data_IF_726502431566
#
_entry.id   IF_726502431566
#
_cell.length_a   1.000
_cell.length_b   1.000
_cell.length_c   1.000
_cell.angle_alpha   90.00
_cell.angle_beta   90.00
_cell.angle_gamma   90.00
#
_symmetry.space_group_name_H-M   'P 1'
#
loop_
_entity.id
_entity.type
_entity.pdbx_description
1 polymer ?
#
# COMPACT_ATOMS: atom_id res chain seq x y z
N UNK A 1 -19.69 21.14 -19.06
CA UNK A 1 -19.94 20.40 -18.48
C UNK A 1 -20.51 20.24 -16.71
N UNK A 2 -21.85 19.51 -16.88
CA UNK A 2 -22.45 19.72 -15.47
C UNK A 2 -21.74 18.51 -14.49
N UNK A 3 -21.46 18.86 -13.29
CA UNK A 3 -20.92 18.06 -12.58
C UNK A 3 -22.08 18.10 -11.41
N UNK A 4 -22.47 16.85 -10.99
CA UNK A 4 -23.40 16.20 -10.04
C UNK A 4 -22.66 16.20 -8.79
N UNK A 5 -22.56 16.77 -7.50
CA UNK A 5 -21.97 16.11 -6.19
C UNK A 5 -22.25 15.19 -5.71
N UNK A 6 -21.72 14.07 -5.38
CA UNK A 6 -21.92 12.87 -4.33
C UNK A 6 -21.05 12.77 -3.05
N UNK A 7 -22.11 12.00 -2.05
CA UNK A 7 -21.83 11.67 -0.88
C UNK A 7 -20.01 11.62 -0.74
N UNK A 8 -19.58 11.98 0.23
CA UNK A 8 -18.40 11.43 0.66
C UNK A 8 -17.89 10.18 0.74
N UNK A 9 -17.34 9.40 0.09
CA UNK A 9 -16.76 7.76 0.07
C UNK A 9 -15.86 7.91 1.57
N UNK A 10 -16.30 6.44 2.05
CA UNK A 10 -15.26 6.42 3.02
C UNK A 10 -14.05 5.71 2.36
N UNK A 11 -14.27 4.44 0.75
CA UNK A 11 -13.57 4.07 0.53
C UNK A 11 -13.23 4.20 -0.52
N UNK A 12 -12.35 4.45 -1.91
CA UNK A 12 -12.33 4.53 -3.21
C UNK A 12 -10.95 4.05 -3.36
N UNK A 13 -11.13 3.36 -4.95
CA UNK A 13 -10.34 2.53 -5.72
C UNK A 13 -9.51 3.39 -6.77
N UNK A 14 -7.82 3.10 -6.92
CA UNK A 14 -7.72 3.98 -7.78
C UNK A 14 -6.54 2.89 -9.02
N UNK A 15 -6.58 2.88 -9.96
CA UNK A 15 -5.66 2.00 -10.99
C UNK A 15 -4.77 3.21 -11.64
N UNK A 16 -3.15 2.67 -11.17
CA UNK A 16 -1.95 3.29 -11.25
C UNK A 16 -1.03 2.42 -12.00
N UNK A 17 -0.13 3.20 -11.79
CA UNK A 17 1.46 2.53 -12.52
C UNK A 17 2.23 1.89 -11.38
N UNK A 18 2.70 1.14 -11.35
CA UNK A 18 3.71 0.43 -9.80
C UNK A 18 4.89 1.51 -9.69
N UNK A 19 5.04 2.75 -11.20
CA UNK A 19 6.84 3.19 -11.02
C UNK A 19 5.93 4.86 -9.96
N UNK A 20 4.53 4.78 -9.80
CA UNK A 20 4.36 5.70 -9.58
C UNK A 20 4.76 5.82 -7.95
N UNK A 21 4.08 3.95 -7.34
CA UNK A 21 3.42 3.95 -6.65
C UNK A 21 4.71 4.51 -4.73
N UNK A 22 5.19 4.31 -5.22
CA UNK A 22 6.82 5.10 -4.31
C UNK A 22 6.81 6.54 -3.92
N UNK A 23 6.14 7.54 -4.96
CA UNK A 23 6.07 8.66 -4.47
C UNK A 23 4.45 8.80 -4.07
N UNK A 24 3.49 8.40 -4.40
CA UNK A 24 2.36 8.26 -3.98
C UNK A 24 1.94 7.64 -2.23
N UNK A 25 2.57 6.78 -1.92
CA UNK A 25 3.38 6.23 -0.71
C UNK A 25 3.87 7.30 0.45
N UNK A 26 4.89 7.98 -0.42
CA UNK A 26 5.87 8.61 0.40
C UNK A 26 4.90 10.29 0.62
N UNK A 27 3.93 10.94 -0.33
CA UNK A 27 3.47 12.01 -0.47
C UNK A 27 2.23 12.01 0.60
N UNK A 28 1.51 10.51 0.74
CA UNK A 28 -0.32 10.02 1.07
C UNK A 28 -0.96 10.62 0.45
N UNK A 29 -0.31 11.25 -0.70
CA UNK A 29 -1.79 11.32 -1.30
C UNK A 29 -1.85 11.42 -3.32
N UNK A 30 -3.00 11.51 -3.89
CA UNK A 30 -3.20 11.56 -5.32
C UNK A 30 -3.07 12.70 -5.57
N UNK A 31 -2.12 12.96 -6.29
CA UNK A 31 -1.98 14.09 -6.83
C UNK A 31 -2.45 14.45 -7.76
N UNK A 32 -3.37 15.68 -8.50
CA UNK A 32 -3.68 16.19 -9.73
C UNK A 32 -2.63 15.81 -11.08
N UNK A 33 -3.08 15.49 -12.19
CA UNK A 33 -2.25 15.84 -13.20
C UNK A 33 -2.79 16.38 -14.37
N UNK A 34 -2.73 17.61 -14.47
CA UNK A 34 -3.33 18.73 -15.48
C UNK A 34 -4.92 18.56 -15.44
N UNK A 35 -5.75 17.81 -14.57
CA UNK A 35 -7.35 17.76 -14.55
C UNK A 35 -7.24 18.85 -13.42
N UNK A 36 -8.62 18.98 -13.10
CA UNK A 36 -9.09 19.74 -12.12
C UNK A 36 -9.52 18.69 -10.36
N UNK A 37 -9.43 17.76 -11.07
CA UNK A 37 -10.07 16.36 -10.29
C UNK A 37 -8.76 15.11 -10.31
N UNK A 38 -8.89 14.75 -9.57
CA UNK A 38 -8.63 13.01 -9.00
C UNK A 38 -9.64 12.40 -9.24
N UNK A 39 -9.56 11.07 -10.31
CA UNK A 39 -10.59 10.18 -10.23
C UNK A 39 -10.57 8.67 -9.73
N UNK A 40 -11.42 8.16 -9.02
CA UNK A 40 -11.71 6.81 -8.86
C UNK A 40 -13.29 6.31 -8.98
N UNK A 41 -13.05 4.71 -8.42
CA UNK A 41 -14.30 3.85 -8.68
C UNK A 41 -14.54 3.99 -7.16
N UNK A 42 -15.69 3.62 -6.62
CA UNK A 42 -16.47 3.21 -5.57
C UNK A 42 -16.28 1.90 -4.81
N UNK A 43 -16.29 1.18 -5.63
CA UNK A 43 -15.96 -0.53 -5.68
C UNK A 43 -15.43 -1.33 -6.55
N UNK A 44 -14.69 -1.97 -6.07
CA UNK A 44 -14.19 -3.06 -6.88
C UNK A 44 -14.80 -3.49 -7.98
N UNK A 45 -16.18 -3.93 -8.30
CA UNK A 45 -16.93 -4.56 -9.12
C UNK A 45 -17.01 -2.91 -10.31
N UNK A 46 -17.35 -1.55 -9.75
CA UNK A 46 -16.93 -0.77 -10.53
C UNK A 46 -15.83 -0.18 -11.22
N UNK A 47 -14.56 -0.58 -10.27
CA UNK A 47 -13.13 -0.84 -10.74
C UNK A 47 -13.03 -1.86 -11.83
N UNK A 48 -13.75 -2.93 -11.54
CA UNK A 48 -13.55 -4.34 -12.60
C UNK A 48 -14.29 -3.53 -13.90
N UNK A 49 -15.41 -3.38 -14.04
CA UNK A 49 -16.33 -2.41 -14.94
C UNK A 49 -15.64 -1.18 -15.76
N UNK A 50 -15.03 -0.40 -15.33
CA UNK A 50 -14.26 0.47 -15.48
C UNK A 50 -13.01 -0.08 -16.58
N UNK A 51 -12.18 -0.77 -15.93
CA UNK A 51 -10.97 -1.13 -16.98
C UNK A 51 -11.48 -2.07 -18.30
N UNK A 52 -12.71 -3.01 -17.91
CA UNK A 52 -13.08 -3.85 -18.89
C UNK A 52 -13.93 -2.83 -20.00
N UNK A 53 -14.29 -1.71 -19.99
CA UNK A 53 -14.14 -0.91 -20.62
C UNK A 53 -13.17 0.74 -21.20
N UNK A 54 -12.29 0.20 -20.87
CA UNK A 54 -11.01 1.23 -20.95
C UNK A 54 -9.68 0.54 -21.05
N UNK A 55 -8.86 -0.08 -20.21
CA UNK A 55 -7.55 -0.39 -20.29
C UNK A 55 -7.67 -1.39 -20.43
N UNK A 56 -8.21 -2.51 -21.25
CA UNK A 56 -8.86 -4.05 -21.37
C UNK A 56 -8.94 -3.72 -23.02
N UNK A 57 -9.19 -2.83 -23.43
CA UNK A 57 -9.75 -2.75 -24.40
C UNK A 57 -8.47 -1.95 -25.83
N UNK A 58 -7.60 -2.76 -25.32
CA UNK A 58 -6.49 -2.81 -26.26
C UNK A 58 -6.84 -2.46 -27.83
N UNK A 59 -6.48 -1.14 -28.49
CA UNK A 59 -6.76 -0.93 -30.25
C UNK A 59 -7.78 -0.50 -30.38
N UNK A 60 -9.06 -0.15 -29.63
CA UNK A 60 -10.36 0.29 -29.47
C UNK A 60 -10.14 1.95 -29.52
N UNK A 61 -11.14 2.66 -30.13
CA UNK A 61 -10.82 4.35 -30.51
C UNK A 61 -11.45 4.63 -28.45
N UNK A 62 -10.99 5.80 -28.19
CA UNK A 62 -11.34 6.27 -27.21
C UNK A 62 -11.58 7.81 -27.56
N UNK A 63 -12.13 8.94 -27.12
CA UNK A 63 -12.01 10.28 -27.22
C UNK A 63 -10.90 10.74 -25.59
N UNK A 64 -9.76 11.62 -25.74
CA UNK A 64 -9.35 12.03 -24.85
C UNK A 64 -9.67 13.56 -24.41
N UNK A 65 -9.37 13.93 -23.71
CA UNK A 65 -9.79 15.20 -22.81
C UNK A 65 -9.31 16.38 -24.16
N UNK A 66 -10.35 17.23 -25.06
CA UNK A 66 -10.10 18.10 -26.17
C UNK A 66 -11.32 17.49 -27.28
N UNK A 67 -10.93 16.45 -27.42
CA UNK A 67 -11.74 15.69 -28.20
C UNK A 67 -10.69 15.00 -29.29
N UNK A 68 -9.77 14.76 -28.80
CA UNK A 68 -8.85 14.14 -29.58
C UNK A 68 -9.03 12.68 -29.63
N UNK A 69 -9.15 11.64 -31.27
CA UNK A 69 -9.11 10.60 -30.94
C UNK A 69 -8.03 9.81 -31.14
N UNK A 70 -8.37 9.21 -29.59
CA UNK A 70 -6.86 7.75 -29.58
C UNK A 70 -7.30 6.55 -29.76
N UNK A 71 -6.09 5.94 -29.38
CA UNK A 71 -6.89 3.75 -29.15
C UNK A 71 -5.93 3.61 -28.20
N UNK A 72 -6.75 2.84 -27.46
CA UNK A 72 -6.19 2.26 -25.69
C UNK A 72 -4.85 1.31 -26.00
N UNK A 73 -4.06 1.93 -25.77
CA UNK A 73 -2.91 1.01 -25.68
C UNK A 73 -2.57 -0.28 -25.10
N UNK A 74 -1.67 -1.09 -25.34
CA UNK A 74 -1.66 -2.46 -25.13
C UNK A 74 -1.49 -1.85 -23.07
N UNK A 75 -2.61 -3.21 -22.54
CA UNK A 75 -2.25 -3.37 -21.16
C UNK A 75 -1.73 -4.32 -21.04
N UNK A 76 -0.72 -4.28 -19.92
CA UNK A 76 0.77 -4.91 -19.14
C UNK A 76 -0.01 -4.73 -17.69
N UNK A 77 -0.95 -6.01 -17.09
CA UNK A 77 -1.45 -5.75 -15.49
C UNK A 77 -0.15 -5.96 -14.73
N UNK A 78 1.15 -6.49 -14.78
CA UNK A 78 1.91 -6.67 -14.12
C UNK A 78 2.70 -5.66 -13.59
N UNK A 79 2.89 -4.35 -14.72
CA UNK A 79 3.02 -3.17 -14.64
C UNK A 79 2.04 -1.90 -13.80
N UNK A 80 1.32 -2.67 -13.32
CA UNK A 80 -0.27 -2.24 -12.80
C UNK A 80 -0.24 -2.15 -11.22
N UNK A 81 -0.65 -1.57 -10.48
CA UNK A 81 -1.10 -1.49 -9.10
C UNK A 81 -2.97 -0.86 -8.83
N UNK A 82 -3.79 -1.81 -7.77
CA UNK A 82 -5.18 -0.96 -7.74
C UNK A 82 -4.87 -0.58 -6.33
N UNK A 83 -4.82 0.86 -5.92
CA UNK A 83 -4.84 1.10 -4.18
C UNK A 83 -6.29 1.27 -4.02
N UNK A 84 -6.50 0.78 -3.17
CA UNK A 84 -7.51 0.90 -1.83
C UNK A 84 -7.44 2.21 -1.17
N UNK A 85 -7.89 3.01 -1.01
CA UNK A 85 -7.74 4.16 -0.17
C UNK A 85 -8.78 4.76 0.88
N UNK A 86 -8.43 5.04 1.87
CA UNK A 86 -9.53 5.59 2.88
C UNK A 86 -9.39 7.25 2.78
N UNK A 87 -9.92 8.58 2.21
CA UNK A 87 -9.76 9.46 1.90
C UNK A 87 -9.75 10.11 3.50
N UNK A 88 -9.10 11.12 3.39
CA UNK A 88 -8.46 12.11 4.70
C UNK A 88 -9.55 12.89 4.46
N UNK A 89 -10.18 13.70 3.62
CA UNK A 89 -11.08 14.65 3.36
C UNK A 89 -12.57 14.47 3.50
N UNK A 90 -12.86 15.51 4.20
CA UNK A 90 -14.68 15.45 5.10
C UNK A 90 -15.00 16.64 4.29
N UNK A 91 -14.97 17.28 3.24
CA UNK A 91 -15.01 18.44 2.73
C UNK A 91 -15.99 17.83 1.62
N UNK A 92 -16.79 18.68 0.62
CA UNK A 92 -17.95 18.53 -0.22
C UNK A 92 -17.22 18.75 -2.10
N UNK A 93 -16.17 18.55 -1.83
CA UNK A 93 -15.15 18.34 -3.06
C UNK A 93 -15.32 16.82 -3.61
N UNK A 94 -16.32 16.12 -3.67
CA UNK A 94 -16.66 14.93 -4.51
C UNK A 94 -17.84 15.26 -5.75
N UNK A 95 -17.23 14.94 -6.84
CA UNK A 95 -18.11 15.25 -7.96
C UNK A 95 -18.04 13.71 -8.52
N UNK A 96 -19.58 13.91 -9.41
CA UNK A 96 -19.87 13.36 -10.70
C UNK A 96 -20.08 13.64 -11.98
N UNK A 97 -19.28 13.18 -13.02
CA UNK A 97 -19.60 14.06 -14.10
C UNK A 97 -20.98 13.57 -14.51
N UNK A 98 -21.59 14.24 -15.27
CA UNK A 98 -23.21 13.97 -15.28
C UNK A 98 -23.13 13.87 -17.28
N UNK A 99 -22.09 13.93 -17.98
CA UNK A 99 -21.92 13.45 -19.03
C UNK A 99 -22.50 14.46 -20.47
N UNK A 100 -22.46 15.52 -20.34
CA UNK A 100 -22.80 16.49 -21.08
C UNK A 100 -21.66 16.24 -22.44
N UNK A 101 -21.78 15.11 -23.60
CA UNK A 101 -20.85 15.10 -24.74
C UNK A 101 -21.49 16.80 -25.17
N UNK A 102 -20.34 16.71 -26.38
CA UNK A 102 -20.83 17.85 -27.14
C UNK A 102 -21.56 17.62 -28.23
N UNK A 103 -22.31 18.50 -28.07
CA UNK A 103 -23.53 18.50 -29.43
C UNK A 103 -23.61 17.78 -30.83
N UNK A 104 -23.98 16.71 -31.05
CA UNK A 104 -23.43 15.96 -32.40
C UNK A 104 -22.97 14.69 -31.90
N UNK A 105 -22.78 14.56 -30.88
CA UNK A 105 -21.97 13.51 -30.91
C UNK A 105 -22.48 11.56 -31.37
N UNK A 106 -22.14 10.82 -31.46
CA UNK A 106 -22.77 9.95 -31.61
C UNK A 106 -23.06 8.33 -30.89
N UNK A 107 -24.61 7.55 -31.19
CA UNK A 107 -25.41 7.52 -29.95
C UNK A 107 -24.31 6.76 -29.12
N UNK A 108 -23.45 5.81 -29.59
CA UNK A 108 -22.16 4.99 -29.02
C UNK A 108 -21.44 5.75 -27.81
N UNK A 109 -20.65 6.97 -28.56
CA UNK A 109 -20.21 7.78 -27.43
C UNK A 109 -20.74 8.35 -26.68
N UNK A 110 -22.42 8.70 -27.23
CA UNK A 110 -23.52 9.10 -25.63
C UNK A 110 -23.43 7.98 -24.45
N UNK A 111 -23.61 6.62 -25.03
CA UNK A 111 -23.66 5.58 -23.97
C UNK A 111 -22.57 5.23 -23.56
N UNK A 112 -21.15 5.05 -23.93
CA UNK A 112 -19.95 4.83 -23.23
C UNK A 112 -20.32 6.09 -22.32
N UNK A 113 -20.19 7.21 -22.89
CA UNK A 113 -19.99 8.30 -21.52
C UNK A 113 -20.46 8.23 -20.64
N UNK A 114 -21.99 8.40 -20.33
CA UNK A 114 -22.90 7.69 -19.47
C UNK A 114 -22.59 6.69 -18.45
N UNK A 115 -21.94 4.96 -19.05
CA UNK A 115 -21.18 4.31 -18.44
C UNK A 115 -20.30 4.71 -17.55
N UNK A 116 -18.67 5.29 -18.30
CA UNK A 116 -17.75 5.44 -17.80
C UNK A 116 -18.26 6.39 -16.52
N UNK A 117 -19.40 7.71 -16.63
CA UNK A 117 -19.06 8.36 -15.29
C UNK A 117 -20.00 7.66 -14.13
N UNK A 118 -20.66 6.67 -14.55
CA UNK A 118 -21.32 6.17 -13.62
C UNK A 118 -20.61 4.68 -12.80
N UNK A 119 -19.64 5.02 -13.45
CA UNK A 119 -18.70 4.05 -12.94
C UNK A 119 -17.11 5.01 -11.71
N UNK A 120 -16.91 6.10 -11.91
CA UNK A 120 -16.01 7.16 -11.30
C UNK A 120 -16.85 8.40 -10.88
N UNK A 121 -16.17 8.64 -9.47
CA UNK A 121 -16.38 9.98 -8.89
C UNK A 121 -15.06 10.41 -8.70
N UNK A 122 -15.05 12.10 -9.23
CA UNK A 122 -13.78 12.78 -8.82
C UNK A 122 -13.59 13.45 -7.53
N UNK A 123 -12.00 13.80 -7.05
CA UNK A 123 -12.07 15.09 -5.59
C UNK A 123 -11.46 16.07 -6.56
N UNK A 124 -12.52 17.07 -6.51
CA UNK A 124 -11.59 18.14 -6.90
C UNK A 124 -10.81 18.64 -5.97
N UNK A 125 -9.18 18.76 -6.14
CA UNK A 125 -7.62 19.00 -5.67
C UNK A 125 -7.08 18.01 -5.52
N UNK A 126 -5.80 17.64 -5.00
CA UNK A 126 -5.43 15.97 -4.90
C UNK A 126 -5.66 15.84 -3.46
N UNK A 127 -5.71 14.36 -3.56
CA UNK A 127 -7.10 13.44 -2.62
C UNK A 127 -5.60 12.96 -1.66
N UNK A 128 -5.70 13.35 -0.35
CA UNK A 128 -5.13 13.13 0.69
C UNK A 128 -5.46 11.89 1.41
N UNK A 129 -4.89 10.37 2.19
CA UNK A 129 -5.27 9.25 2.38
C UNK A 129 -4.62 9.03 3.85
N UNK A 130 -5.72 8.21 4.60
CA UNK A 130 -5.36 7.96 5.92
C UNK A 130 -4.94 5.84 5.88
N UNK A 131 -5.17 5.64 4.82
CA UNK A 131 -4.92 4.43 4.84
C UNK A 131 -4.69 4.12 3.04
N UNK A 132 -3.89 2.84 3.23
CA UNK A 132 -4.13 2.76 1.71
C UNK A 132 -3.69 0.94 1.81
N UNK A 133 -4.47 0.64 0.76
CA UNK A 133 -4.09 -1.14 0.53
C UNK A 133 -3.77 -1.27 -0.95
N UNK A 134 -2.93 -1.96 -1.01
CA UNK A 134 -2.60 -2.40 -2.74
C UNK A 134 -2.90 -3.68 -2.66
N UNK A 135 -3.72 -3.46 -4.08
CA UNK A 135 -4.15 -4.99 -4.87
C UNK A 135 -3.47 -5.02 -6.09
N UNK A 136 -2.90 -6.39 -6.22
CA UNK A 136 -2.13 -7.16 -7.50
C UNK A 136 -3.46 -6.73 -8.69
N UNK A 137 -2.85 -6.42 -9.16
CA UNK A 137 -3.92 -6.52 -10.78
C UNK A 137 -4.07 -7.53 -11.08
N UNK A 138 -3.00 -8.18 -11.62
CA UNK A 138 -3.13 -9.74 -12.48
C UNK A 138 -4.15 -10.57 -11.00
N UNK A 139 -4.14 -10.41 -10.13
CA UNK A 139 -4.26 -11.19 -8.95
C UNK A 139 -6.33 -10.89 -9.63
N UNK A 140 -6.16 -9.81 -9.32
CA UNK A 140 -7.53 -8.98 -9.33
C UNK A 140 -8.30 -9.04 -10.75
N UNK A 141 -7.76 -9.59 -11.43
CA UNK A 141 -8.17 -9.87 -13.07
C UNK A 141 -8.80 -11.46 -13.20
N UNK A 142 -7.80 -12.07 -12.55
CA UNK A 142 -8.40 -13.29 -12.72
C UNK A 142 -9.06 -13.87 -11.39
N UNK A 143 -10.55 -12.65 -10.72
CA UNK A 143 -11.13 -12.76 -9.48
C UNK A 143 -10.43 -13.40 -8.40
N UNK A 144 -9.30 -13.88 -8.36
CA UNK A 144 -8.18 -13.39 -7.03
C UNK A 144 -8.63 -12.63 -6.38
N UNK A 145 -9.22 -12.13 -5.49
CA UNK A 145 -9.26 -10.89 -4.65
C UNK A 145 -8.58 -11.71 -3.52
N UNK A 146 -7.18 -11.77 -3.36
CA UNK A 146 -6.25 -11.16 -2.47
C UNK A 146 -6.94 -10.02 -2.03
N UNK A 147 -7.77 -9.36 -0.82
CA UNK A 147 -7.65 -8.29 -0.30
C UNK A 147 -6.97 -9.05 0.88
N UNK A 148 -5.75 -8.40 1.05
CA UNK A 148 -4.85 -8.39 2.45
C UNK A 148 -5.92 -7.40 3.33
N UNK A 149 -6.53 -8.77 4.04
CA UNK A 149 -7.82 -7.29 5.06
C UNK A 149 -6.77 -6.43 5.47
N UNK A 150 -7.03 -5.41 5.78
CA UNK A 150 -6.39 -4.71 7.01
C UNK A 150 -6.76 -5.31 8.13
N UNK A 151 -5.46 -5.43 8.52
CA UNK A 151 -5.21 -5.81 9.99
C UNK A 151 -5.31 -4.62 10.50
N UNK A 152 -6.39 -4.26 11.88
CA UNK A 152 -6.09 -4.08 12.94
C UNK A 152 -4.37 -3.93 13.66
N UNK A 153 -4.03 -2.82 14.42
CA UNK A 153 -2.96 -3.34 15.29
C UNK A 153 -2.62 -4.40 16.21
N UNK A 154 -4.03 -4.51 16.51
CA UNK A 154 -4.53 -6.08 17.55
C UNK A 154 -4.49 -7.07 16.71
N UNK A 155 -4.63 -7.19 15.40
CA UNK A 155 -4.69 -8.84 14.37
C UNK A 155 -3.60 -8.46 14.17
N UNK A 156 -2.86 -7.72 13.87
CA UNK A 156 -0.95 -7.60 13.31
C UNK A 156 -0.32 -7.99 14.62
N UNK A 157 -1.03 -7.39 15.58
CA UNK A 157 0.22 -7.99 17.42
C UNK A 157 0.13 -9.45 17.19
N UNK A 158 -1.46 -9.85 16.93
CA UNK A 158 -1.55 -11.36 17.52
C UNK A 158 -0.56 -12.38 16.50
N UNK A 159 -1.11 -12.27 14.93
CA UNK A 159 -0.03 -12.42 14.25
C UNK A 159 1.36 -12.59 13.90
N UNK A 160 1.78 -11.56 14.80
CA UNK A 160 3.46 -11.13 14.83
C UNK A 160 4.18 -11.91 15.82
N UNK A 161 3.09 -11.82 17.30
CA UNK A 161 3.16 -12.64 18.12
C UNK A 161 3.39 -14.24 18.10
N UNK A 162 2.17 -14.54 17.08
CA UNK A 162 2.94 -16.26 17.01
C UNK A 162 3.82 -16.39 16.08
N UNK A 163 4.27 -15.50 15.26
CA UNK A 163 5.65 -15.93 14.88
C UNK A 163 6.52 -15.38 15.45
N UNK A 164 6.97 -14.80 15.98
CA UNK A 164 7.83 -14.25 17.07
C UNK A 164 8.14 -15.81 18.04
N UNK A 165 7.30 -15.76 18.79
CA UNK A 165 7.53 -17.02 19.53
C UNK A 165 7.91 -18.67 18.44
N UNK A 166 7.27 -18.60 17.53
CA UNK A 166 7.91 -19.49 16.58
C UNK A 166 9.31 -19.78 16.37
N UNK A 167 9.86 -18.54 15.79
CA UNK A 167 10.98 -17.96 15.82
C UNK A 167 12.41 -18.36 16.98
N UNK A 168 11.07 -17.51 18.03
CA UNK A 168 12.36 -17.77 19.26
C UNK A 168 12.38 -19.56 19.63
N UNK A 169 11.24 -20.21 19.57
CA UNK A 169 11.23 -21.76 19.85
C UNK A 169 12.58 -22.73 18.76
N UNK A 170 12.88 -22.11 17.65
CA UNK A 170 13.49 -22.76 16.60
C UNK A 170 14.70 -22.32 17.18
N UNK A 171 15.16 -20.75 17.39
CA UNK A 171 16.09 -20.68 17.50
C UNK A 171 17.13 -21.07 19.15
N UNK A 172 15.87 -20.98 19.94
CA UNK A 172 16.10 -22.21 21.44
C UNK A 172 16.42 -23.84 21.16
N UNK A 173 16.13 -23.98 20.07
CA UNK A 173 15.98 -25.45 19.53
C UNK A 173 17.68 -25.78 18.88
N UNK A 174 18.03 -24.78 18.24
CA UNK A 174 18.96 -24.47 17.64
C UNK A 174 20.46 -24.45 18.54
N UNK A 175 20.03 -23.66 19.76
CA UNK A 175 20.81 -23.51 20.57
C UNK A 175 21.33 -24.79 21.71
N UNK A 176 20.21 -25.75 21.32
CA UNK A 176 20.51 -26.80 22.05
C UNK A 176 21.40 -27.77 21.78
N UNK A 177 21.93 -27.46 19.70
CA UNK A 177 22.65 -28.35 19.36
C UNK A 177 24.03 -27.72 19.50
N UNK A 178 24.26 -26.59 19.94
CA UNK A 178 25.92 -26.39 19.92
C UNK A 178 26.76 -26.79 21.43
N UNK A 179 27.72 -26.99 21.61
CA UNK A 179 28.50 -26.91 22.24
C UNK A 179 28.24 -26.47 23.29
N UNK A 180 29.38 -26.50 24.50
CA UNK A 180 29.82 -25.15 26.02
C UNK A 180 30.24 -24.15 25.48
N UNK A 181 31.70 -23.97 24.73
CA UNK A 181 31.95 -23.15 24.21
C UNK A 181 31.83 -22.28 22.94
N UNK A 182 30.86 -22.86 21.72
CA UNK A 182 29.97 -22.25 21.11
C UNK A 182 28.96 -21.59 21.75
N UNK A 183 28.50 -21.72 22.21
CA UNK A 183 27.91 -21.26 23.52
C UNK A 183 28.04 -19.91 24.18
N UNK A 184 29.45 -20.06 24.88
CA UNK A 184 30.47 -19.08 25.07
C UNK A 184 30.30 -18.00 24.12
N UNK A 185 30.76 -18.59 23.18
CA UNK A 185 30.94 -17.40 22.03
C UNK A 185 29.63 -16.54 20.94
N UNK A 186 28.74 -17.06 21.51
CA UNK A 186 27.34 -17.06 20.91
C UNK A 186 26.84 -15.68 21.95
N UNK A 187 27.50 -15.87 23.14
CA UNK A 187 26.59 -15.44 24.30
C UNK A 187 26.00 -13.99 24.36
N UNK A 188 26.76 -13.38 23.85
CA UNK A 188 26.13 -11.48 23.12
C UNK A 188 25.20 -12.10 22.14
N UNK A 189 25.02 -12.38 21.46
CA UNK A 189 23.74 -12.88 20.55
C UNK A 189 22.76 -13.26 21.00
N UNK A 190 23.08 -14.43 21.27
CA UNK A 190 21.66 -14.93 23.06
C UNK A 190 20.83 -14.14 23.49
N UNK A 191 22.38 -13.41 24.40
CA UNK A 191 21.66 -12.05 25.35
C UNK A 191 20.80 -11.30 24.71
N UNK A 192 21.32 -10.72 23.27
CA UNK A 192 20.28 -9.94 22.06
C UNK A 192 19.39 -10.28 21.71
N UNK A 193 18.90 -11.35 21.62
CA UNK A 193 17.82 -12.09 21.04
C UNK A 193 16.92 -12.25 21.93
N UNK A 194 17.32 -13.12 22.60
CA UNK A 194 16.30 -12.81 24.34
C UNK A 194 15.69 -11.50 24.89
N UNK A 195 16.13 -10.55 24.96
CA UNK A 195 15.96 -9.12 25.01
C UNK A 195 15.12 -8.36 24.18
N UNK A 196 14.90 -8.45 22.84
CA UNK A 196 14.72 -8.11 21.76
C UNK A 196 13.31 -8.94 21.67
N UNK A 197 12.94 -10.38 22.11
CA UNK A 197 11.91 -10.82 22.63
C UNK A 197 11.33 -10.44 23.60
N UNK A 198 11.66 -10.16 24.79
CA UNK A 198 11.56 -9.97 25.91
C UNK A 198 10.46 -8.41 25.59
N UNK A 199 11.19 -7.43 25.13
CA UNK A 199 10.79 -6.05 24.85
C UNK A 199 9.98 -6.16 24.10
N UNK A 200 9.91 -6.79 22.71
CA UNK A 200 8.64 -6.58 21.94
C UNK A 200 7.43 -7.74 22.26
N UNK A 201 7.56 -8.81 23.12
CA UNK A 201 6.19 -8.86 24.13
C UNK A 201 6.00 -8.15 24.92
N UNK A 202 7.03 -7.58 26.05
CA UNK A 202 6.10 -6.23 26.67
C UNK A 202 5.55 -5.03 26.18
N UNK A 203 6.13 -4.76 25.40
CA UNK A 203 5.41 -3.47 24.14
C UNK A 203 5.02 -3.92 23.22
N UNK A 204 4.62 -4.61 22.67
CA UNK A 204 4.21 -4.89 21.35
C UNK A 204 3.09 -5.06 20.87
N UNK A 205 1.55 -5.05 22.02
CA UNK A 205 0.16 -4.43 22.06
C UNK A 205 0.36 -2.91 21.96
N UNK A 206 1.25 -2.08 22.65
CA UNK A 206 1.53 -0.49 22.31
C UNK A 206 1.86 0.14 20.94
N UNK A 207 2.81 -1.04 20.23
CA UNK A 207 3.16 -0.62 19.05
C UNK A 207 2.36 0.08 17.96
N UNK A 208 2.56 1.31 17.02
CA UNK A 208 2.01 1.39 16.34
C UNK A 208 2.18 0.55 15.17
N UNK A 209 0.55 0.40 14.25
CA UNK A 209 0.23 -0.55 13.17
C UNK A 209 1.11 -0.98 12.26
N UNK A 210 1.61 0.41 11.95
CA UNK A 210 2.92 0.67 10.80
C UNK A 210 4.05 -0.11 10.71
N UNK A 211 4.59 -0.39 12.62
CA UNK A 211 5.48 -0.90 12.62
C UNK A 211 5.27 -2.26 12.82
N UNK A 212 4.30 -2.83 13.42
CA UNK A 212 3.69 -3.95 13.45
C UNK A 212 3.68 -4.80 12.14
N UNK A 213 3.01 -4.35 11.12
CA UNK A 213 2.95 -4.77 9.55
C UNK A 213 4.53 -4.57 8.73
N UNK A 214 5.55 -3.74 9.65
CA UNK A 214 6.71 -3.48 8.72
C UNK A 214 7.48 -4.91 9.44
N UNK A 215 6.83 -5.33 10.61
CA UNK A 215 7.90 -6.60 11.24
C UNK A 215 7.25 -7.87 10.67
N UNK A 216 6.22 -7.85 10.59
CA UNK A 216 5.23 -9.15 10.17
C UNK A 216 5.60 -9.30 8.42
N UNK A 217 5.96 -8.69 8.35
CA UNK A 217 6.07 -8.58 6.89
C UNK A 217 7.56 -9.19 6.27
N UNK A 218 9.02 -9.38 7.84
CA UNK A 218 9.78 -9.71 7.71
C UNK A 218 9.77 -11.36 7.82
N UNK A 219 10.55 -12.21 7.02
CA UNK A 219 10.93 -13.77 7.17
C UNK A 219 11.22 -13.95 9.06
N UNK A 220 12.34 -12.70 9.30
CA UNK A 220 12.68 -13.34 10.39
C UNK A 220 12.65 -12.47 11.46
N UNK A 221 11.38 -11.69 12.18
CA UNK A 221 11.21 -10.19 12.49
C UNK A 221 12.44 -10.11 13.93
N UNK A 222 12.85 -11.28 14.89
CA UNK A 222 13.56 -11.24 15.75
C UNK A 222 14.88 -10.85 15.67
N UNK A 223 15.16 -12.23 14.40
CA UNK A 223 16.81 -11.80 13.71
C UNK A 223 17.15 -10.69 13.23
N UNK A 224 16.00 -9.92 12.74
CA UNK A 224 15.99 -8.64 11.98
C UNK A 224 16.46 -7.46 13.13
N UNK A 225 15.76 -7.78 14.27
CA UNK A 225 15.86 -7.03 15.80
C UNK A 225 17.44 -7.44 16.43
N UNK A 226 17.35 -8.22 16.56
CA UNK A 226 18.53 -8.74 17.43
C UNK A 226 19.67 -8.15 16.31
N UNK A 227 19.88 -8.23 15.15
CA UNK A 227 21.07 -7.63 14.40
C UNK A 227 20.98 -5.90 14.75
N UNK A 228 20.33 -5.21 14.46
CA UNK A 228 19.98 -3.92 14.66
C UNK A 228 20.52 -3.57 15.76
N UNK A 229 20.25 -4.34 17.37
CA UNK A 229 20.24 -3.92 18.59
C UNK A 229 21.58 -4.54 18.90
N UNK A 230 22.31 -5.35 18.32
CA UNK A 230 24.01 -5.94 18.30
C UNK A 230 24.43 -4.20 17.74
N UNK A 231 24.22 -3.48 16.63
CA UNK A 231 25.14 -2.41 15.75
C UNK A 231 24.83 -1.50 16.81
N UNK A 232 23.86 -1.24 17.68
CA UNK A 232 23.56 -0.09 18.57
C UNK A 232 24.24 -0.17 20.15
N UNK A 233 25.00 -1.03 20.36
CA UNK A 233 25.44 -1.62 21.66
C UNK A 233 25.65 -0.57 22.88
N UNK A 234 25.57 0.42 22.85
CA UNK A 234 25.60 1.76 23.65
C UNK A 234 25.11 2.47 24.50
N UNK A 235 23.64 1.95 24.67
CA UNK A 235 22.72 2.63 25.25
C UNK A 235 21.88 2.30 25.92
N UNK A 236 21.13 2.83 26.73
CA UNK A 236 19.74 2.40 27.73
C UNK A 236 18.83 1.31 27.53
N UNK A 237 18.49 0.43 27.94
CA UNK A 237 17.48 -0.12 27.45
C UNK A 237 15.93 0.02 26.92
N UNK A 238 15.36 0.48 27.90
CA UNK A 238 14.16 0.81 27.89
C UNK A 238 13.53 1.86 26.54
N UNK A 239 14.65 2.83 26.31
CA UNK A 239 13.99 3.78 25.26
C UNK A 239 14.29 3.61 24.00
N UNK A 240 15.52 2.88 24.02
CA UNK A 240 16.36 2.70 22.62
C UNK A 240 15.14 1.59 22.05
N UNK A 241 14.62 0.82 22.16
CA UNK A 241 14.00 -0.67 21.55
C UNK A 241 12.82 0.02 20.54
N UNK A 242 12.37 1.14 21.08
CA UNK A 242 11.82 1.74 20.01
C UNK A 242 12.41 2.70 19.01
N UNK A 243 13.38 3.41 19.48
CA UNK A 243 14.48 3.61 18.34
C UNK A 243 14.78 3.33 17.40
N UNK A 244 15.34 1.91 17.64
CA UNK A 244 15.96 0.31 16.50
C UNK A 244 14.79 0.35 15.99
N UNK A 245 13.56 0.04 16.65
CA UNK A 245 12.54 0.12 15.33
C UNK A 245 11.97 0.96 14.19
N UNK A 246 12.09 2.14 15.27
CA UNK A 246 11.77 3.61 14.11
C UNK A 246 12.79 3.55 13.02
N UNK A 247 14.74 3.88 13.80
CA UNK A 247 15.52 3.68 12.88
C UNK A 247 15.18 2.27 11.56
N UNK A 248 15.05 1.17 11.81
CA UNK A 248 14.77 0.51 10.77
C UNK A 248 13.41 0.53 9.78
N UNK A 249 12.54 1.27 9.93
CA UNK A 249 11.36 1.78 9.04
C UNK A 249 12.25 2.91 8.39
N UNK A 250 12.86 3.77 9.33
CA UNK A 250 13.25 4.88 8.14
C UNK A 250 14.62 4.77 7.11
N UNK A 251 15.75 3.65 7.29
CA UNK A 251 16.50 3.41 6.54
C UNK A 251 15.51 2.90 5.61
N UNK A 252 14.22 1.97 5.64
CA UNK A 252 13.36 1.52 4.79
C UNK A 252 13.56 2.43 3.19
N UNK A 253 12.60 3.45 4.14
CA UNK A 253 12.27 4.86 3.48
C UNK A 253 13.23 5.23 2.05
N UNK A 254 14.72 5.17 3.13
CA UNK A 254 15.79 6.30 2.58
C UNK A 254 16.19 5.26 1.49
N UNK A 255 16.38 3.84 1.66
CA UNK A 255 16.69 3.16 0.41
C UNK A 255 16.04 2.90 -0.48
N UNK A 256 14.69 3.25 -0.48
CA UNK A 256 13.89 3.45 -1.47
C UNK A 256 13.52 4.70 -2.71
N UNK A 257 14.29 5.71 -1.74
CA UNK A 257 14.64 7.26 -2.48
C UNK A 257 16.05 7.19 -3.35
N UNK A 258 17.17 6.14 -3.43
CA UNK A 258 18.23 5.88 -4.06
C UNK A 258 17.80 5.54 -5.38
N UNK A 259 18.05 6.72 -6.65
CA UNK A 259 17.78 6.81 -7.81
C UNK A 259 18.93 5.67 -8.27
N UNK A 260 18.54 4.55 -8.67
CA UNK A 260 19.52 3.63 -9.83
C UNK A 260 19.73 4.59 -10.96
N UNK A 261 20.98 4.75 -10.09
CA UNK A 261 21.43 5.27 -11.48
C UNK A 261 22.22 4.25 -12.47
N UNK A 262 20.92 3.81 -13.50
CA UNK A 262 21.72 3.15 -14.44
C UNK A 262 22.65 4.48 -15.51
N UNK A 263 23.73 3.28 -15.71
CA UNK A 263 25.35 3.80 -16.83
C UNK A 263 25.14 3.38 -17.93
#
# INVERSE_FOLDING_TARGET
MSYEKVPIPSIVYHLMKKENLNSILEDEAIRRFRDSECWFCESLPKMKAYMEQTVLCEGKPYYAVGGQLCRYPRFVPENYVLLKLTPCQQDDNWYRWNQEVPLGSSKELIEMAKEFSALKIGYRGDLWFSAVETIDVPAFLRGEIISQKELTAGEAWSLLFDKTENEMASYMKQLDLLSHDELILAADEISAMMTCHSELMSQGESLPRRELIFLLNKDKPLELLRNAWLDYQNVDVGEEFQNVLTGLYDQKQEQKQEPQMTM
#
